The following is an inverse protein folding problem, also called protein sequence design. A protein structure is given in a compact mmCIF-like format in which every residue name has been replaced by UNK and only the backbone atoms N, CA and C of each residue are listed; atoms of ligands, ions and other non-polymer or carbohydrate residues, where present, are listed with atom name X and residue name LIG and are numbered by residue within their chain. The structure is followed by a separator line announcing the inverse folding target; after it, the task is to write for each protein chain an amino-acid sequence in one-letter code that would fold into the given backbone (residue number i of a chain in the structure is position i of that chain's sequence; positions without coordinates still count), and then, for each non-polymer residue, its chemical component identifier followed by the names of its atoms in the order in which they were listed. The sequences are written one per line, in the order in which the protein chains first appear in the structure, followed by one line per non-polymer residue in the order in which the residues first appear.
data_IF_925869664145
#
_entry.id   IF_925869664145
#
_cell.length_a   1.000
_cell.length_b   1.000
_cell.length_c   1.000
_cell.angle_alpha   90.00
_cell.angle_beta   90.00
_cell.angle_gamma   90.00
#
_symmetry.space_group_name_H-M   'P 1'
#
loop_
_entity.id
_entity.type
_entity.pdbx_description
1 polymer ?
#
# COMPACT_ATOMS: atom_id res chain seq x y z
N UNK A 1 -18.66 -33.42 -9.55
CA UNK A 1 -17.58 -33.29 -8.64
C UNK A 1 -17.60 -31.65 -8.81
N UNK A 2 -18.24 -31.20 -7.99
CA UNK A 2 -18.39 -29.13 -7.75
C UNK A 2 -16.97 -29.36 -6.88
N UNK A 3 -15.97 -29.17 -7.14
CA UNK A 3 -14.66 -28.65 -6.12
C UNK A 3 -14.69 -27.18 -6.27
N UNK A 4 -15.07 -26.81 -5.22
CA UNK A 4 -15.13 -25.29 -4.38
C UNK A 4 -13.67 -25.66 -4.19
N UNK A 5 -12.96 -25.21 -4.66
CA UNK A 5 -11.45 -24.89 -4.01
C UNK A 5 -11.32 -23.78 -3.28
N UNK A 6 -11.41 -23.63 -2.03
CA UNK A 6 -10.90 -22.70 -1.07
C UNK A 6 -9.84 -22.12 -1.63
N UNK A 7 -9.88 -20.51 -1.70
CA UNK A 7 -8.38 -19.94 -2.15
C UNK A 7 -7.76 -19.89 -1.24
N UNK A 8 -6.57 -20.78 -1.25
CA UNK A 8 -5.49 -20.98 -0.14
C UNK A 8 -4.27 -19.71 -0.62
N UNK A 9 -4.29 -18.74 0.69
CA UNK A 9 -3.24 -17.88 0.35
C UNK A 9 -2.42 -18.29 0.02
N UNK A 10 -0.92 -18.51 -1.03
CA UNK A 10 0.15 -18.44 -0.70
C UNK A 10 0.91 -17.46 -0.43
N UNK A 11 1.45 -16.94 0.90
CA UNK A 11 2.39 -15.71 0.99
C UNK A 11 3.54 -16.03 0.48
N UNK A 12 3.74 -14.38 -0.13
CA UNK A 12 5.03 -14.05 -0.98
C UNK A 12 5.53 -15.11 -2.14
N UNK A 13 5.30 -14.58 -3.02
CA UNK A 13 7.10 -14.50 -4.12
C UNK A 13 5.91 -13.66 -5.10
N UNK A 14 6.43 -12.31 -5.23
CA UNK A 14 6.65 -11.50 -6.60
C UNK A 14 4.98 -11.34 -7.26
N UNK A 15 4.09 -10.86 -6.90
CA UNK A 15 3.06 -10.85 -7.35
C UNK A 15 2.35 -11.01 -8.71
N UNK A 16 2.43 -12.38 -9.44
CA UNK A 16 1.07 -12.27 -10.19
C UNK A 16 0.36 -13.58 -9.78
N UNK A 17 -0.94 -12.71 -8.45
CA UNK A 17 -2.14 -13.87 -8.69
C UNK A 17 -2.02 -14.11 -10.46
N UNK A 18 -1.85 -15.79 -10.66
CA UNK A 18 -2.47 -16.56 -11.69
C UNK A 18 -4.19 -16.59 -10.99
N UNK A 19 -4.77 -15.63 -11.34
CA UNK A 19 -6.03 -15.89 -11.80
C UNK A 19 -6.08 -17.03 -12.64
N UNK A 20 -6.31 -18.09 -12.64
CA UNK A 20 -6.53 -19.56 -13.46
C UNK A 20 -8.35 -19.61 -13.93
N UNK A 21 -8.56 -18.26 -15.10
CA UNK A 21 -9.99 -18.48 -14.95
C UNK A 21 -10.03 -19.40 -15.98
N UNK A 22 -11.30 -20.72 -15.45
CA UNK A 22 -11.54 -21.56 -16.47
C UNK A 22 -11.93 -21.17 -17.45
N UNK A 23 -11.31 -21.30 -18.77
CA UNK A 23 -11.12 -20.67 -20.18
C UNK A 23 -11.61 -22.30 -20.87
N UNK A 24 -12.48 -23.11 -20.18
CA UNK A 24 -13.08 -23.94 -21.09
C UNK A 24 -13.75 -24.99 -19.55
N UNK A 25 -15.21 -25.17 -19.64
CA UNK A 25 -15.76 -25.93 -18.87
C UNK A 25 -15.85 -26.97 -19.54
N UNK A 26 -15.28 -28.38 -19.34
CA UNK A 26 -15.30 -29.66 -19.65
C UNK A 26 -16.97 -30.30 -18.97
N UNK A 27 -18.08 -30.51 -19.83
CA UNK A 27 -19.32 -31.10 -19.40
C UNK A 27 -18.69 -32.05 -19.63
N UNK A 28 -18.51 -33.08 -18.87
CA UNK A 28 -18.18 -34.95 -18.89
C UNK A 28 -20.05 -36.01 -19.33
N UNK A 29 -21.13 -35.19 -18.71
CA UNK A 29 -22.25 -35.72 -18.83
C UNK A 29 -22.62 -35.11 -20.47
N UNK A 30 -22.38 -34.26 -21.16
CA UNK A 30 -22.51 -34.31 -22.72
C UNK A 30 -21.31 -35.17 -23.46
N UNK A 31 -20.21 -35.57 -23.14
CA UNK A 31 -19.51 -36.49 -23.85
C UNK A 31 -19.96 -37.58 -23.63
N UNK A 32 -20.18 -38.17 -22.31
CA UNK A 32 -21.02 -39.83 -22.11
C UNK A 32 -22.22 -39.98 -22.84
N UNK A 33 -23.19 -39.01 -23.20
CA UNK A 33 -24.04 -38.89 -24.46
C UNK A 33 -23.59 -38.94 -25.73
N UNK A 34 -22.83 -39.05 -26.07
CA UNK A 34 -22.30 -39.05 -27.15
C UNK A 34 -21.17 -40.70 -27.59
N UNK A 35 -21.61 -41.39 -26.86
CA UNK A 35 -20.45 -42.59 -26.45
C UNK A 35 -20.53 -43.39 -27.90
N UNK A 36 -21.32 -43.22 -28.87
CA UNK A 36 -21.05 -43.96 -30.00
C UNK A 36 -19.86 -43.18 -31.12
N UNK A 37 -19.57 -42.05 -30.50
CA UNK A 37 -18.59 -41.37 -31.61
C UNK A 37 -17.51 -41.36 -30.55
N UNK A 38 -17.27 -41.31 -29.28
CA UNK A 38 -16.03 -41.34 -28.34
C UNK A 38 -15.62 -42.51 -28.96
N UNK A 39 -15.79 -43.97 -28.94
CA UNK A 39 -15.19 -44.63 -29.08
C UNK A 39 -13.83 -45.06 -30.25
N UNK A 40 -14.43 -43.80 -31.34
CA UNK A 40 -13.20 -44.01 -32.17
C UNK A 40 -12.18 -43.45 -32.13
N UNK A 41 -11.92 -42.02 -31.63
CA UNK A 41 -11.09 -41.44 -31.59
C UNK A 41 -10.58 -40.85 -30.14
N UNK A 42 -9.30 -40.62 -30.09
CA UNK A 42 -8.73 -40.16 -28.84
C UNK A 42 -8.33 -39.03 -28.46
N UNK A 43 -9.18 -38.68 -27.30
CA UNK A 43 -9.52 -37.48 -27.05
C UNK A 43 -7.70 -36.79 -25.71
N UNK A 44 -7.74 -35.97 -25.98
CA UNK A 44 -6.73 -35.80 -24.83
C UNK A 44 -6.75 -34.13 -24.45
N UNK A 45 -6.82 -33.73 -23.46
CA UNK A 45 -6.62 -32.29 -22.91
C UNK A 45 -5.57 -32.44 -22.20
N UNK A 46 -4.63 -30.60 -22.62
CA UNK A 46 -3.20 -30.36 -22.18
C UNK A 46 -3.53 -29.16 -20.89
N UNK A 47 -3.11 -29.49 -19.70
CA UNK A 47 -3.50 -28.47 -18.74
C UNK A 47 -1.90 -27.13 -19.31
N UNK A 48 -2.27 -26.31 -19.69
CA UNK A 48 -1.02 -25.22 -19.67
C UNK A 48 -0.43 -24.70 -18.16
N UNK A 49 0.35 -24.55 -17.57
CA UNK A 49 0.91 -23.78 -16.75
C UNK A 49 0.86 -22.71 -17.18
N UNK A 50 1.48 -21.49 -16.50
CA UNK A 50 1.20 -19.77 -16.57
C UNK A 50 2.15 -19.59 -17.27
N UNK A 51 3.38 -20.12 -17.70
CA UNK A 51 4.70 -19.44 -18.17
C UNK A 51 4.85 -19.70 -19.68
N UNK A 52 3.80 -21.07 -19.85
CA UNK A 52 3.15 -21.29 -21.27
C UNK A 52 2.08 -20.61 -22.00
N UNK A 53 1.20 -20.38 -21.13
CA UNK A 53 0.15 -19.26 -21.34
C UNK A 53 0.80 -17.87 -22.04
N UNK A 54 1.74 -17.39 -21.13
CA UNK A 54 2.27 -16.76 -20.73
C UNK A 54 2.71 -16.02 -22.19
N UNK A 55 3.48 -16.99 -22.41
CA UNK A 55 4.15 -17.26 -23.71
C UNK A 55 3.85 -17.12 -24.97
N UNK A 56 2.24 -17.92 -25.05
CA UNK A 56 1.79 -18.02 -25.85
C UNK A 56 0.95 -16.94 -26.28
N UNK A 57 -0.09 -16.60 -25.31
CA UNK A 57 -0.56 -14.90 -25.47
C UNK A 57 -0.23 -13.33 -25.51
N UNK A 58 1.52 -13.61 -24.82
CA UNK A 58 1.89 -12.46 -25.19
C UNK A 58 2.59 -11.50 -26.49
N UNK A 59 1.98 -12.61 -27.46
CA UNK A 59 2.74 -12.67 -28.86
C UNK A 59 1.14 -12.17 -30.06
N UNK A 60 0.19 -12.38 -29.00
CA UNK A 60 -1.38 -12.43 -29.39
C UNK A 60 -1.66 -10.73 -29.29
N UNK A 61 -1.61 -9.80 -28.16
CA UNK A 61 -1.33 -9.14 -27.58
C UNK A 61 -1.12 -7.75 -28.49
N UNK A 62 -1.57 -6.17 -28.45
CA UNK A 62 -1.09 -5.34 -29.13
C UNK A 62 -1.51 -4.25 -28.48
N UNK A 63 -0.78 -3.49 -27.52
CA UNK A 63 -0.99 -2.16 -26.92
C UNK A 63 -0.20 -0.91 -27.04
N UNK A 64 -1.00 -0.22 -27.66
CA UNK A 64 -0.24 1.40 -28.59
C UNK A 64 -1.36 2.64 -27.62
N UNK A 65 -0.49 3.36 -27.49
CA UNK A 65 -0.97 5.48 -27.62
C UNK A 65 -1.63 5.39 -28.51
N UNK A 66 -3.49 5.35 -28.62
CA UNK A 66 -4.31 5.43 -29.38
C UNK A 66 -3.92 7.51 -29.46
N UNK A 67 -4.13 8.67 -28.16
CA UNK A 67 -3.89 9.50 -28.43
C UNK A 67 -3.18 10.10 -27.15
N UNK A 68 -1.69 10.51 -27.45
CA UNK A 68 -0.57 10.90 -26.18
C UNK A 68 -1.08 12.03 -25.15
N UNK A 69 -2.04 12.97 -25.47
CA UNK A 69 -2.31 14.15 -25.14
C UNK A 69 -3.25 13.76 -23.69
N UNK A 70 -4.96 12.75 -24.52
CA UNK A 70 -5.30 12.17 -23.66
C UNK A 70 -5.32 10.62 -22.91
N UNK A 71 -3.91 10.48 -22.95
CA UNK A 71 -3.27 8.90 -22.61
C UNK A 71 -4.00 8.15 -22.98
N UNK A 72 -4.87 7.94 -23.86
CA UNK A 72 -5.35 6.86 -24.19
C UNK A 72 -5.11 5.80 -24.61
N UNK A 73 -5.16 4.75 -24.42
CA UNK A 73 -4.31 3.31 -24.72
C UNK A 73 -5.68 2.40 -25.29
N UNK A 74 -5.13 1.75 -26.55
CA UNK A 74 -5.43 0.59 -27.23
C UNK A 74 -5.19 -0.70 -27.22
N UNK A 75 -6.13 -1.43 -26.60
CA UNK A 75 -5.62 -3.15 -26.08
C UNK A 75 -6.86 -3.88 -27.48
N UNK A 76 -5.80 -4.37 -28.04
CA UNK A 76 -5.76 -5.64 -29.10
C UNK A 76 -5.61 -6.72 -29.32
N UNK A 77 -6.53 -7.91 -29.01
CA UNK A 77 -5.80 -9.09 -28.74
C UNK A 77 -6.53 -10.01 -30.20
N UNK A 78 -5.56 -10.61 -30.55
CA UNK A 78 -5.91 -11.36 -31.97
C UNK A 78 -5.79 -13.27 -31.78
N UNK A 79 -6.95 -13.57 -31.85
CA UNK A 79 -7.27 -15.26 -31.50
C UNK A 79 -8.23 -15.49 -32.17
N UNK A 80 -8.05 -17.29 -32.82
CA UNK A 80 -8.73 -17.89 -33.74
C UNK A 80 -10.49 -17.76 -33.07
N UNK A 81 -10.72 -17.81 -31.87
CA UNK A 81 -11.84 -17.66 -31.45
C UNK A 81 -12.39 -16.10 -31.31
N UNK A 82 -13.08 -15.41 -31.96
CA UNK A 82 -13.27 -14.32 -31.40
C UNK A 82 -14.10 -13.70 -30.28
N UNK A 83 -14.67 -14.56 -29.66
CA UNK A 83 -15.28 -14.62 -28.43
C UNK A 83 -14.19 -14.58 -27.06
N UNK A 84 -12.92 -15.30 -27.07
CA UNK A 84 -12.28 -15.36 -26.76
C UNK A 84 -11.22 -14.53 -26.77
N UNK A 85 -11.03 -13.63 -27.81
CA UNK A 85 -10.11 -12.45 -28.24
C UNK A 85 -10.69 -11.49 -27.32
N UNK A 86 -12.03 -11.10 -27.52
CA UNK A 86 -13.43 -10.01 -26.77
C UNK A 86 -12.59 -10.83 -25.28
N UNK A 87 -12.66 -11.44 -24.73
CA UNK A 87 -12.66 -11.80 -23.19
C UNK A 87 -11.36 -11.92 -22.64
N UNK A 88 -10.49 -11.99 -23.49
CA UNK A 88 -9.01 -11.80 -22.67
C UNK A 88 -8.73 -10.49 -23.13
N UNK A 89 -9.06 -9.67 -23.80
CA UNK A 89 -8.83 -8.09 -23.88
C UNK A 89 -10.05 -7.69 -22.57
N UNK A 90 -10.92 -8.10 -22.51
CA UNK A 90 -11.34 -7.54 -21.21
C UNK A 90 -11.02 -7.41 -19.98
N UNK A 91 -10.09 -9.13 -20.16
CA UNK A 91 -9.96 -9.38 -18.97
C UNK A 91 -8.65 -8.82 -18.56
N UNK A 92 -7.68 -8.39 -19.43
CA UNK A 92 -6.49 -7.77 -19.20
C UNK A 92 -6.98 -5.80 -18.77
N UNK A 93 -7.56 -5.88 -19.23
CA UNK A 93 -8.40 -4.17 -19.02
C UNK A 93 -8.48 -4.13 -17.36
N UNK A 94 -9.59 -5.42 -17.23
CA UNK A 94 -10.26 -5.22 -15.91
C UNK A 94 -8.55 -5.73 -14.82
N UNK A 95 -8.21 -6.80 -14.76
CA UNK A 95 -7.04 -6.73 -14.11
C UNK A 95 -5.99 -5.96 -14.30
N UNK A 96 -5.56 -5.11 -14.98
CA UNK A 96 -4.83 -3.45 -14.98
C UNK A 96 -5.37 -2.96 -14.15
N UNK A 97 -6.58 -2.70 -14.06
CA UNK A 97 -7.38 -1.64 -12.91
C UNK A 97 -7.48 -2.26 -11.55
N UNK A 98 -7.56 -3.60 -11.84
CA UNK A 98 -7.19 -3.86 -10.34
C UNK A 98 -5.96 -3.82 -9.45
N UNK A 99 -4.83 -3.97 -10.32
CA UNK A 99 -3.43 -4.06 -10.33
C UNK A 99 -3.00 -2.75 -9.87
N UNK A 100 -3.62 -1.57 -10.50
CA UNK A 100 -3.53 -0.26 -10.57
C UNK A 100 -3.81 0.19 -8.98
N UNK A 101 -5.10 0.00 -8.83
CA UNK A 101 -6.11 0.49 -7.48
C UNK A 101 -5.71 -0.32 -6.51
N UNK A 102 -4.85 -2.02 -6.57
CA UNK A 102 -3.75 -2.47 -5.60
C UNK A 102 -2.74 -1.64 -4.81
N UNK A 103 -1.88 -1.39 -6.16
CA UNK A 103 -0.82 -0.86 -5.80
C UNK A 103 -1.01 0.55 -5.29
N UNK A 104 -1.87 1.76 -5.27
CA UNK A 104 -2.23 2.49 -4.63
C UNK A 104 -2.73 2.64 -3.28
N UNK A 105 -3.59 1.54 -3.33
CA UNK A 105 -3.94 1.12 -1.69
C UNK A 105 -2.62 0.89 -0.71
N UNK A 106 -2.18 0.30 -1.89
CA UNK A 106 -0.86 -0.86 -0.74
C UNK A 106 0.19 0.58 0.46
N UNK A 107 -0.06 1.47 0.19
CA UNK A 107 1.01 2.21 1.12
C UNK A 107 -0.22 2.20 2.53
N UNK A 108 -1.12 2.66 2.12
CA UNK A 108 -2.48 2.72 3.12
C UNK A 108 -2.46 1.47 4.19
N UNK A 109 -2.63 0.05 3.60
CA UNK A 109 -3.01 -1.02 3.70
C UNK A 109 -1.62 -1.36 5.15
N UNK A 110 -0.40 -1.00 4.30
CA UNK A 110 0.66 -1.21 5.17
C UNK A 110 1.48 -0.35 6.33
N UNK A 111 0.26 1.09 6.17
CA UNK A 111 0.34 1.88 7.31
C UNK A 111 -1.11 1.34 8.36
N UNK A 112 -2.19 1.08 8.13
CA UNK A 112 -3.53 0.27 8.58
C UNK A 112 -2.22 -0.61 9.67
N UNK A 113 -1.86 -2.06 9.02
CA UNK A 113 -1.34 -2.79 9.60
C UNK A 113 -0.06 -2.53 10.55
N UNK A 114 0.40 -1.48 10.03
CA UNK A 114 1.35 -1.11 11.50
C UNK A 114 1.00 -0.46 12.52
N UNK A 115 -0.49 0.26 12.37
CA UNK A 115 -1.49 0.29 13.35
C UNK A 115 -1.85 -0.01 14.13
N UNK A 116 -2.45 -1.29 13.47
CA UNK A 116 -3.05 -2.90 14.19
C UNK A 116 -1.88 -3.07 14.84
N UNK A 117 -1.08 -3.14 14.57
CA UNK A 117 0.01 -4.29 15.01
C UNK A 117 0.75 -3.09 16.28
N UNK A 118 0.62 -2.08 16.19
CA UNK A 118 0.79 -0.89 17.81
C UNK A 118 -0.16 -1.21 18.58
N UNK A 119 -1.74 -1.14 17.82
CA UNK A 119 -2.51 -0.83 18.60
C UNK A 119 -3.15 -2.24 20.14
N UNK A 120 -2.55 -3.58 19.68
CA UNK A 120 -2.39 -4.40 20.43
C UNK A 120 -1.14 -4.27 21.39
N UNK A 121 -0.05 -4.06 20.96
CA UNK A 121 0.90 -4.05 22.22
C UNK A 121 0.38 -2.42 23.28
N UNK A 122 -0.48 -1.66 22.78
CA UNK A 122 -0.85 -0.51 23.58
C UNK A 122 -2.11 -1.15 24.28
N UNK A 123 -2.73 -1.86 24.06
CA UNK A 123 -4.16 -2.68 24.24
C UNK A 123 -3.46 -3.30 25.84
N UNK A 124 -2.46 -3.93 25.75
CA UNK A 124 -2.17 -4.72 26.51
C UNK A 124 -1.18 -3.63 27.71
N UNK A 125 -0.69 -2.84 27.74
CA UNK A 125 0.12 -1.55 28.31
C UNK A 125 -0.76 -0.75 28.79
N UNK A 126 -2.24 -0.57 28.36
CA UNK A 126 -3.29 0.21 28.69
C UNK A 126 -4.09 -0.68 29.87
N UNK A 127 -4.47 -1.84 29.72
CA UNK A 127 -5.32 -2.74 30.59
C UNK A 127 -4.42 -2.66 31.94
N UNK A 128 -3.02 -3.03 31.64
CA UNK A 128 -1.84 -3.39 32.89
C UNK A 128 -1.57 -2.21 33.71
N UNK A 129 -2.15 -0.63 33.30
CA UNK A 129 -1.67 0.59 33.73
C UNK A 129 -3.37 0.89 34.56
N UNK A 130 -4.16 0.17 33.73
CA UNK A 130 -5.53 0.58 34.53
C UNK A 130 -5.56 0.14 35.81
N UNK A 131 -5.17 -1.70 35.51
CA UNK A 131 -5.16 -2.54 36.84
C UNK A 131 -4.45 -2.13 38.16
N UNK A 132 -2.99 -1.45 38.02
CA UNK A 132 -2.25 -0.46 38.63
C UNK A 132 -3.04 0.18 39.34
N UNK A 133 -3.62 1.29 38.74
CA UNK A 133 -4.25 2.56 39.21
C UNK A 133 -5.09 1.99 40.12
N UNK A 134 -6.24 0.80 39.60
CA UNK A 134 -7.06 0.03 40.66
C UNK A 134 -6.75 0.13 41.73
N UNK A 135 -5.99 -1.15 42.03
CA UNK A 135 -5.48 -1.74 42.88
C UNK A 135 -4.46 -0.27 43.87
N UNK A 136 -3.96 0.24 43.04
CA UNK A 136 -3.61 1.02 44.21
C UNK A 136 -4.37 2.32 45.00
N UNK A 137 -5.42 2.23 43.73
CA UNK A 137 -6.03 3.65 44.62
C UNK A 137 -7.37 2.47 45.73
N UNK A 138 -7.44 1.25 45.61
CA UNK A 138 -8.28 0.46 46.62
C UNK A 138 -7.49 0.17 47.87
N UNK A 139 -6.24 -0.11 47.56
CA UNK A 139 -5.51 -0.32 48.79
C UNK A 139 -5.26 0.94 49.81
N UNK A 140 -5.39 1.95 48.87
CA UNK A 140 -4.20 3.60 50.03
C UNK A 140 -5.95 4.08 50.67
N UNK A 141 -6.87 3.79 49.39
CA UNK A 141 -8.15 4.75 50.04
C UNK A 141 -8.02 6.21 49.68
N UNK A 142 -7.25 6.40 48.51
CA UNK A 142 -7.10 7.53 47.81
C UNK A 142 -7.83 8.20 46.03
N UNK A 143 -8.74 8.65 46.12
CA UNK A 143 -9.52 9.21 45.18
C UNK A 143 -8.69 9.99 44.25
N UNK A 144 -8.04 11.65 44.40
CA UNK A 144 -7.53 12.35 43.65
C UNK A 144 -6.23 12.48 43.72
N UNK A 145 -5.48 13.03 43.26
CA UNK A 145 -4.44 13.48 43.46
C UNK A 145 -4.61 14.85 43.94
N UNK A 146 -3.64 15.69 44.48
CA UNK A 146 -3.43 17.14 44.53
C UNK A 146 -3.89 18.09 43.15
N UNK A 147 -4.19 19.31 43.66
CA UNK A 147 -4.55 20.42 43.04
C UNK A 147 -3.30 20.85 41.93
N UNK A 148 -2.04 20.87 42.45
CA UNK A 148 -0.40 21.15 41.93
C UNK A 148 -0.19 19.86 41.30
N UNK A 149 -0.51 18.66 41.73
CA UNK A 149 0.25 17.49 40.75
C UNK A 149 -1.08 17.29 39.60
N UNK A 150 -2.00 17.93 39.77
CA UNK A 150 -3.05 17.99 38.42
C UNK A 150 -3.10 18.81 37.44
N UNK A 151 -2.51 20.19 37.68
CA UNK A 151 -2.13 21.17 36.89
C UNK A 151 -0.72 20.36 36.31
N UNK A 152 0.69 19.78 36.78
CA UNK A 152 1.88 19.41 36.14
C UNK A 152 1.11 17.93 35.44
N UNK A 153 0.22 17.30 36.03
CA UNK A 153 -0.14 16.11 34.70
C UNK A 153 -0.36 16.39 33.60
N UNK A 154 -1.52 17.77 33.32
CA UNK A 154 -2.28 18.18 32.27
C UNK A 154 -0.97 19.10 31.53
N UNK A 155 -0.04 19.52 31.81
CA UNK A 155 1.15 19.76 31.34
C UNK A 155 1.83 18.52 30.58
N UNK A 156 2.27 17.82 31.57
CA UNK A 156 2.93 16.31 30.76
C UNK A 156 2.25 15.54 29.90
N UNK A 157 0.67 15.61 29.99
CA UNK A 157 -0.23 14.66 28.37
C UNK A 157 -0.29 16.03 27.73
N UNK A 158 -0.32 16.92 27.67
CA UNK A 158 0.32 17.70 26.15
C UNK A 158 1.37 17.51 25.61
N UNK A 159 2.43 17.16 26.36
CA UNK A 159 3.78 16.72 25.69
C UNK A 159 3.58 14.99 25.31
N UNK A 160 3.13 14.74 25.95
CA UNK A 160 3.09 13.46 25.86
C UNK A 160 2.20 12.92 24.09
N UNK A 161 0.85 13.88 24.01
CA UNK A 161 0.34 13.70 22.60
C UNK A 161 1.14 14.63 21.52
N UNK A 162 1.83 15.82 21.98
CA UNK A 162 3.11 15.64 21.14
C UNK A 162 3.70 14.84 21.27
N UNK A 163 4.89 13.74 21.81
CA UNK A 163 5.53 12.46 22.09
C UNK A 163 5.41 11.68 21.01
N UNK A 164 3.53 11.37 20.63
CA UNK A 164 2.92 10.35 20.51
C UNK A 164 2.68 10.39 19.01
N UNK A 165 3.05 11.94 18.43
CA UNK A 165 2.04 12.43 17.33
C UNK A 165 3.40 12.21 16.33
N UNK A 166 4.91 12.52 16.51
CA UNK A 166 6.17 12.54 16.31
C UNK A 166 6.60 11.23 16.77
N UNK A 167 6.39 10.34 17.14
CA UNK A 167 6.55 8.59 17.52
C UNK A 167 6.28 8.11 15.72
N UNK A 168 4.82 8.28 15.86
CA UNK A 168 3.92 8.01 14.23
C UNK A 168 5.00 8.34 13.20
N UNK A 169 5.32 10.09 12.96
CA UNK A 169 6.04 10.68 11.95
C UNK A 169 7.24 10.12 11.80
N UNK A 170 7.87 9.50 13.42
CA UNK A 170 9.20 8.68 12.75
C UNK A 170 8.98 7.39 12.38
N UNK A 171 7.93 6.52 12.20
CA UNK A 171 7.78 5.09 12.31
C UNK A 171 7.46 5.25 10.53
N UNK A 172 7.27 6.28 10.78
CA UNK A 172 6.62 6.50 9.07
C UNK A 172 7.62 6.87 8.23
N UNK A 173 8.63 8.00 9.00
CA UNK A 173 9.93 8.37 7.79
C UNK A 173 11.11 6.69 8.00
N UNK A 174 11.37 6.07 9.60
CA UNK A 174 11.74 4.89 8.99
C UNK A 174 11.05 3.89 8.12
N UNK A 175 9.72 4.05 7.80
CA UNK A 175 9.70 2.87 6.63
C UNK A 175 9.67 3.51 5.41
N UNK A 176 9.94 5.05 4.81
CA UNK A 176 10.04 5.34 3.59
C UNK A 176 11.59 5.39 3.07
N UNK A 177 12.24 5.62 4.13
CA UNK A 177 13.97 4.77 4.52
C UNK A 177 13.96 3.56 3.69
N UNK A 178 13.33 2.53 4.12
CA UNK A 178 13.55 1.09 3.94
C UNK A 178 12.56 1.07 2.63
N UNK A 179 11.51 1.71 2.14
CA UNK A 179 10.67 1.36 0.86
C UNK A 179 12.20 2.27 -0.35
N UNK A 180 12.41 3.16 0.39
CA UNK A 180 13.54 3.55 -1.14
C UNK A 180 14.60 3.54 -1.47
N UNK A 181 15.04 2.14 -0.51
CA UNK A 181 16.30 1.35 -0.61
C UNK A 181 15.78 0.36 -1.45
N UNK A 182 14.85 0.39 -1.21
CA UNK A 182 13.83 -1.50 -1.90
C UNK A 182 13.89 -1.40 -3.40
N UNK A 183 13.10 -0.08 -3.45
CA UNK A 183 11.71 0.48 -4.10
C UNK A 183 12.55 0.99 -5.55
N UNK A 184 12.32 0.16 -6.92
CA UNK A 184 12.91 0.93 -7.99
C UNK A 184 11.77 2.07 -8.67
N UNK A 185 10.40 2.03 -8.11
CA UNK A 185 9.50 2.72 -8.42
C UNK A 185 8.91 3.95 -6.98
N UNK A 186 9.51 4.92 -7.10
CA UNK A 186 9.38 6.44 -6.43
C UNK A 186 7.71 6.88 -6.53
N UNK A 187 7.16 6.48 -7.60
CA UNK A 187 5.83 6.93 -7.64
C UNK A 187 4.57 6.43 -6.37
N UNK A 188 5.09 5.48 -5.99
CA UNK A 188 3.97 4.46 -5.28
C UNK A 188 4.49 5.38 -3.72
N UNK A 189 5.86 6.21 -3.78
CA UNK A 189 6.20 7.33 -2.50
C UNK A 189 5.16 7.67 -2.17
N UNK A 190 4.44 8.59 -3.14
CA UNK A 190 3.58 9.66 -3.40
C UNK A 190 2.39 9.47 -2.29
N UNK A 191 1.44 8.26 -2.70
CA UNK A 191 0.45 7.54 -2.00
C UNK A 191 0.88 7.30 -0.43
N UNK A 192 2.18 7.16 0.05
CA UNK A 192 2.26 7.13 1.04
C UNK A 192 2.77 8.14 1.77
N UNK A 193 2.66 9.44 1.41
CA UNK A 193 3.52 11.08 1.61
C UNK A 193 2.26 11.59 1.65
N UNK A 194 0.89 11.36 0.95
CA UNK A 194 -0.71 11.85 1.28
C UNK A 194 -1.55 11.97 2.32
N UNK A 195 -1.05 11.58 3.39
CA UNK A 195 -1.60 11.41 4.53
C UNK A 195 -1.13 11.87 5.94
N UNK A 196 0.24 11.92 5.92
CA UNK A 196 0.85 12.36 6.97
C UNK A 196 1.78 13.78 6.87
N UNK A 197 2.15 14.21 7.87
CA UNK A 197 2.92 15.70 8.11
C UNK A 197 4.54 15.36 7.97
N UNK A 198 4.24 15.17 6.35
CA UNK A 198 6.24 15.28 5.77
C UNK A 198 6.09 16.65 5.43
N UNK A 199 7.71 17.03 5.90
CA UNK A 199 8.22 18.05 5.30
C UNK A 199 8.54 18.38 3.66
N UNK A 200 7.84 19.44 3.40
CA UNK A 200 6.95 19.53 2.21
C UNK A 200 8.15 19.52 1.11
N UNK A 201 9.90 19.52 1.68
CA UNK A 201 10.54 19.35 0.82
C UNK A 201 10.97 18.15 0.37
N UNK A 202 10.68 16.97 1.16
CA UNK A 202 10.45 15.59 0.89
C UNK A 202 9.24 15.42 -0.26
N UNK A 203 8.05 15.87 -0.18
CA UNK A 203 7.30 15.79 -1.62
C UNK A 203 7.51 16.47 -2.43
N UNK A 204 8.12 17.71 -2.90
CA UNK A 204 8.81 18.32 -3.99
C UNK A 204 9.94 17.63 -4.60
N UNK A 205 10.68 16.98 -3.86
CA UNK A 205 11.62 15.87 -4.22
C UNK A 205 11.01 15.10 -5.10
N UNK A 206 10.32 14.11 -4.39
CA UNK A 206 9.43 13.00 -4.65
C UNK A 206 8.74 13.57 -6.09
N UNK A 207 7.74 14.66 -5.99
CA UNK A 207 7.39 15.18 -7.19
C UNK A 207 8.21 15.45 -8.59
N UNK A 208 9.38 16.05 -7.91
CA UNK A 208 10.27 16.40 -8.92
C UNK A 208 10.56 15.07 -9.46
N UNK A 209 11.44 14.21 -9.03
CA UNK A 209 11.06 12.49 -9.47
C UNK A 209 10.63 12.04 -10.16
N UNK A 210 9.22 11.81 -9.97
CA UNK A 210 7.67 12.20 -11.06
C UNK A 210 7.67 12.55 -12.44
N UNK A 211 8.47 13.41 -12.20
CA UNK A 211 8.17 14.26 -13.48
C UNK A 211 9.32 13.74 -14.23
N UNK A 212 10.30 13.86 -13.33
CA UNK A 212 11.36 13.10 -14.47
C UNK A 212 11.49 11.29 -15.18
N UNK A 213 10.55 10.69 -14.14
CA UNK A 213 10.47 9.79 -14.68
C UNK A 213 9.23 9.62 -15.90
N UNK A 214 8.33 10.28 -15.93
CA UNK A 214 7.37 11.28 -16.95
C UNK A 214 8.24 11.23 -18.23
N UNK A 215 8.69 12.11 -18.59
CA UNK A 215 9.88 12.70 -19.17
C UNK A 215 10.65 11.66 -19.49
N UNK A 216 11.40 10.67 -18.80
CA UNK A 216 11.99 9.64 -19.42
C UNK A 216 11.33 8.24 -20.02
N UNK A 217 10.08 8.37 -19.92
CA UNK A 217 9.16 7.56 -20.41
C UNK A 217 7.95 7.96 -21.83
N UNK A 218 8.44 9.69 -21.92
CA UNK A 218 7.82 10.08 -22.83
C UNK A 218 9.25 10.13 -24.23
N UNK A 219 10.44 10.45 -23.49
CA UNK A 219 11.58 10.17 -24.50
C UNK A 219 11.89 8.61 -24.81
N UNK A 220 11.59 7.66 -24.09
CA UNK A 220 11.76 6.15 -24.29
C UNK A 220 10.99 6.33 -26.24
N UNK A 221 9.96 7.09 -26.26
CA UNK A 221 8.76 6.50 -27.00
C UNK A 221 9.86 6.71 -28.48
N UNK A 222 10.77 7.69 -28.48
CA UNK A 222 11.56 8.21 -29.74
C UNK A 222 12.71 7.79 -29.92
N UNK A 223 13.21 7.65 -28.26
CA UNK A 223 14.96 7.65 -28.54
C UNK A 223 15.34 6.40 -28.15
N UNK A 224 16.14 5.35 -28.12
CA UNK A 224 16.98 4.08 -27.46
C UNK A 224 17.78 4.69 -25.89
N UNK A 225 17.62 3.78 -25.19
CA UNK A 225 18.05 4.04 -23.77
C UNK A 225 19.43 4.46 -23.88
N UNK A 226 20.75 4.21 -25.07
CA UNK A 226 22.02 4.79 -25.01
C UNK A 226 22.18 6.30 -25.41
N UNK A 227 20.28 6.60 -26.10
CA UNK A 227 20.56 8.39 -26.32
C UNK A 227 21.24 9.17 -25.01
N UNK A 228 21.78 10.48 -25.83
CA UNK A 228 22.17 10.99 -24.62
C UNK A 228 21.39 11.70 -23.73
N UNK A 229 20.50 12.13 -23.83
CA UNK A 229 18.90 12.27 -23.58
C UNK A 229 18.69 11.87 -22.19
N UNK A 230 18.49 10.59 -22.67
CA UNK A 230 17.73 9.96 -21.31
C UNK A 230 19.06 9.03 -20.22
N UNK A 231 20.32 9.21 -20.60
CA UNK A 231 21.51 9.65 -19.83
C UNK A 231 21.38 10.40 -18.97
N UNK A 232 21.53 11.61 -19.62
CA UNK A 232 20.57 12.97 -18.77
C UNK A 232 19.91 12.97 -17.43
N UNK A 233 18.74 12.25 -18.36
CA UNK A 233 17.65 12.35 -16.99
C UNK A 233 17.93 11.11 -16.26
N UNK A 234 18.56 10.15 -16.29
CA UNK A 234 18.81 9.37 -15.82
C UNK A 234 19.84 9.64 -14.85
N UNK A 235 21.01 10.38 -14.75
CA UNK A 235 21.31 11.19 -13.64
C UNK A 235 20.85 11.96 -13.15
N UNK A 236 20.27 12.89 -13.49
CA UNK A 236 19.17 13.73 -12.76
C UNK A 236 18.15 12.91 -11.97
N UNK A 237 17.66 11.76 -12.37
CA UNK A 237 17.12 11.42 -11.07
C UNK A 237 17.46 10.51 -9.87
N UNK A 238 19.01 9.86 -10.64
CA UNK A 238 19.80 10.02 -9.00
C UNK A 238 20.20 10.83 -8.25
N UNK A 239 20.24 11.70 -8.94
CA UNK A 239 20.66 13.17 -7.91
C UNK A 239 19.48 13.67 -6.93
N UNK A 240 18.49 13.38 -7.64
CA UNK A 240 16.94 13.38 -7.04
C UNK A 240 16.91 12.36 -5.81
N UNK A 241 16.98 11.18 -6.36
CA UNK A 241 17.31 10.15 -5.50
C UNK A 241 18.58 9.97 -4.32
N UNK A 242 19.21 11.12 -4.51
CA UNK A 242 19.93 10.98 -3.15
C UNK A 242 19.70 12.20 -2.48
N UNK A 243 19.14 13.20 -2.75
CA UNK A 243 18.68 14.43 -2.08
C UNK A 243 17.65 13.68 -1.39
N UNK A 244 16.57 13.20 -1.74
CA UNK A 244 15.57 12.67 -1.07
C UNK A 244 16.04 11.72 0.10
N UNK A 245 16.74 10.98 -0.30
CA UNK A 245 17.69 9.90 1.14
C UNK A 245 18.24 10.85 2.40
N UNK A 246 18.53 12.15 2.03
CA UNK A 246 19.38 13.25 2.65
C UNK A 246 18.22 14.12 3.32
N UNK A 247 17.24 13.99 2.44
CA UNK A 247 15.98 14.54 3.35
C UNK A 247 15.42 13.83 4.57
N UNK A 248 15.42 12.77 4.26
CA UNK A 248 14.80 11.64 4.59
C UNK A 248 15.66 11.67 5.75
N UNK A 249 16.70 11.09 6.00
CA UNK A 249 18.06 10.92 7.13
C UNK A 249 17.71 12.33 7.92
N UNK A 250 17.49 13.86 7.35
CA UNK A 250 17.69 14.94 7.82
C UNK A 250 15.85 15.06 8.91
N UNK A 251 15.00 14.47 8.53
CA UNK A 251 13.68 14.96 8.94
C UNK A 251 13.88 13.88 9.96
N UNK A 252 14.37 12.47 10.10
CA UNK A 252 14.49 11.41 10.77
C UNK A 252 15.35 11.85 11.66
N UNK A 253 16.52 12.70 12.29
CA UNK A 253 17.11 13.20 13.09
C UNK A 253 16.23 14.29 13.61
N UNK A 254 15.71 15.35 12.62
CA UNK A 254 15.23 16.02 13.66
C UNK A 254 14.22 15.98 14.44
N UNK A 255 13.63 14.72 13.81
CA UNK A 255 12.36 14.13 15.07
C UNK A 255 12.59 13.38 15.96
N UNK A 256 13.66 13.01 15.80
CA UNK A 256 14.54 12.33 17.37
C UNK A 256 14.96 13.46 17.83
N UNK A 257 15.69 13.99 17.51
CA UNK A 257 16.20 15.57 18.29
C UNK A 257 14.50 16.47 19.07
N UNK A 258 13.56 16.28 18.37
CA UNK A 258 12.41 16.64 18.68
C UNK A 258 11.54 15.89 20.09
N UNK A 259 11.80 14.32 19.65
CA UNK A 259 11.25 13.65 21.14
C UNK A 259 11.97 13.47 22.08
N UNK A 260 13.58 13.61 21.98
CA UNK A 260 14.08 13.73 22.82
C UNK A 260 14.11 14.76 23.91
N UNK A 261 13.75 16.52 23.02
CA UNK A 261 13.47 17.66 23.97
C UNK A 261 12.31 17.42 24.91
N UNK A 262 11.45 16.93 24.46
CA UNK A 262 9.96 16.24 25.29
C UNK A 262 10.56 15.29 26.25
N UNK A 263 11.32 14.93 25.63
CA UNK A 263 11.78 13.39 26.88
C UNK A 263 11.75 14.25 27.95
N UNK A 264 13.36 15.02 27.38
CA UNK A 264 13.90 15.79 28.88
C UNK A 264 12.81 16.70 29.44
N UNK A 265 11.97 17.46 29.07
CA UNK A 265 10.93 18.57 29.38
C UNK A 265 10.13 17.57 30.73
N UNK A 266 9.38 16.42 30.10
CA UNK A 266 8.71 15.81 30.72
C UNK A 266 9.33 15.08 32.35
N UNK A 267 10.67 14.77 31.97
CA UNK A 267 11.68 14.53 33.09
C UNK A 267 12.12 15.97 33.75
N UNK A 268 12.13 17.42 33.66
CA UNK A 268 12.12 17.80 34.48
C UNK A 268 10.66 18.39 35.18
N UNK A 269 9.48 18.19 35.00
CA UNK A 269 8.20 17.75 35.32
C UNK A 269 8.65 16.70 36.20
N UNK A 270 8.66 15.57 35.96
CA UNK A 270 8.70 14.49 36.75
C UNK A 270 9.38 14.81 38.25
N UNK A 271 11.09 15.22 38.21
CA UNK A 271 11.80 16.22 39.00
C UNK A 271 10.81 16.23 40.21
N UNK A 272 9.80 17.47 39.92
CA UNK A 272 8.92 18.33 40.67
C UNK A 272 7.78 17.21 41.64
N UNK A 273 7.55 16.00 40.92
CA UNK A 273 6.39 15.21 41.76
C UNK A 273 7.49 14.47 42.90
N UNK A 274 9.16 14.23 42.67
CA UNK A 274 9.62 13.80 43.74
C UNK A 274 9.66 14.40 45.39
N UNK A 275 9.03 15.78 45.19
CA UNK A 275 8.94 16.75 46.62
C UNK A 275 7.12 16.47 47.04
N UNK A 276 6.57 15.53 46.47
CA UNK A 276 4.98 14.91 46.91
C UNK A 276 5.43 14.01 47.97
N UNK A 277 4.59 13.73 48.73
CA UNK A 277 4.76 12.49 49.58
C UNK A 277 4.44 11.35 48.95
N UNK A 278 4.71 10.64 49.00
CA UNK A 278 5.24 9.15 48.53
C UNK A 278 3.99 8.77 48.01
N UNK A 279 3.05 8.47 48.28
CA UNK A 279 1.83 7.94 47.94
C UNK A 279 1.10 9.09 47.15
N UNK A 280 1.19 9.88 47.28
CA UNK A 280 0.59 10.95 45.81
C UNK A 280 1.51 11.15 44.55
N UNK A 281 2.98 11.18 45.16
CA UNK A 281 3.63 11.07 43.93
C UNK A 281 3.36 9.35 43.19
N UNK A 282 3.29 8.63 43.78
CA UNK A 282 2.53 7.27 43.61
C UNK A 282 1.40 7.10 42.39
N UNK A 283 0.55 7.60 43.30
CA UNK A 283 -0.85 8.02 42.39
C UNK A 283 -0.73 8.48 41.40
N UNK A 284 0.19 9.92 41.21
CA UNK A 284 0.03 10.73 40.04
C UNK A 284 1.19 9.66 38.83
N UNK A 285 2.06 9.01 39.37
CA UNK A 285 2.43 7.90 38.32
C UNK A 285 1.99 7.34 37.68
N UNK A 286 0.74 6.22 38.52
CA UNK A 286 -0.02 5.53 38.25
C UNK A 286 -1.34 6.14 36.95
N UNK A 287 -1.87 6.99 38.10
CA UNK A 287 -2.58 8.02 36.78
C UNK A 287 -2.45 8.44 35.59
N UNK A 288 -0.97 8.83 35.39
CA UNK A 288 0.08 9.40 34.03
C UNK A 288 -0.40 8.10 32.91
N UNK A 289 0.34 7.25 33.71
CA UNK A 289 1.28 5.82 32.84
C UNK A 289 -0.47 5.34 32.45
N UNK A 290 -1.71 5.40 32.78
CA UNK A 290 -2.89 5.34 32.54
C UNK A 290 -3.47 6.15 31.24
N UNK A 291 -3.42 7.38 32.20
CA UNK A 291 -3.79 8.51 30.74
C UNK A 291 -3.13 8.72 29.25
N UNK A 292 -1.62 8.04 29.49
CA UNK A 292 -1.11 8.51 28.12
C UNK A 292 -1.20 6.96 27.48
N UNK A 293 -1.62 5.83 28.08
CA UNK A 293 -2.15 4.93 27.16
C UNK A 293 -3.40 4.49 26.85
N UNK A 294 -4.00 5.35 27.48
CA UNK A 294 -5.55 5.42 26.86
C UNK A 294 -5.62 6.73 25.59
N UNK A 295 -4.54 7.50 25.97
CA UNK A 295 -4.69 8.35 24.55
C UNK A 295 -4.12 7.86 23.40
N UNK A 296 -2.83 7.65 23.92
CA UNK A 296 -2.25 7.10 23.08
C UNK A 296 -3.10 5.93 21.86
N UNK A 297 -3.67 4.71 22.62
CA UNK A 297 -4.68 3.96 22.02
C UNK A 297 -5.90 4.42 20.75
N UNK A 298 -6.47 5.64 21.97
CA UNK A 298 -7.36 6.55 21.10
C UNK A 298 -6.80 7.51 19.50
N UNK A 299 -5.59 7.71 20.05
CA UNK A 299 -5.11 8.41 18.99
C UNK A 299 -4.63 7.36 17.46
N UNK A 300 -4.21 6.36 18.33
CA UNK A 300 -4.14 5.25 17.19
C UNK A 300 -5.25 4.85 16.74
N UNK A 301 -6.29 4.54 17.23
CA UNK A 301 -7.75 4.23 16.37
C UNK A 301 -8.11 5.46 15.24
N UNK A 302 -7.90 6.85 15.81
CA UNK A 302 -8.09 7.65 14.96
C UNK A 302 -7.43 7.62 13.78
N UNK A 303 -5.73 7.41 14.14
CA UNK A 303 -5.19 7.38 13.12
C UNK A 303 -5.52 6.17 11.74
N UNK A 304 -5.99 4.91 12.56
CA UNK A 304 -6.10 3.63 11.55
C UNK A 304 -7.73 4.27 10.62
N UNK A 305 -8.75 5.28 11.26
CA UNK A 305 -9.57 5.72 10.49
C UNK A 305 -9.32 6.30 9.62
N UNK A 306 -8.80 7.42 9.76
CA UNK A 306 -8.02 7.96 8.59
C UNK A 306 -7.92 7.93 7.70
N UNK A 307 -6.45 6.51 8.10
CA UNK A 307 -5.59 5.50 6.76
C UNK A 307 -6.72 4.71 6.00
N UNK A 308 -8.38 4.33 6.61
CA UNK A 308 -9.15 3.76 6.05
C UNK A 308 -9.57 4.39 5.21
N UNK A 309 -10.06 5.63 5.23
CA UNK A 309 -10.76 6.79 4.79
C UNK A 309 -10.25 6.99 4.04
N UNK A 310 -8.30 7.03 3.82
CA UNK A 310 -7.61 7.73 2.59
C UNK A 310 -7.77 6.19 1.79
N UNK A 311 -7.45 4.89 2.23
CA UNK A 311 -7.51 4.07 1.14
C UNK A 311 -9.04 3.88 1.32
N UNK A 312 -10.05 3.80 1.17
CA UNK A 312 -11.96 3.98 0.63
C UNK A 312 -11.78 5.04 -0.41
N UNK A 313 -11.39 5.91 -0.54
CA UNK A 313 -11.27 7.12 -1.31
C UNK A 313 -10.45 7.30 -2.64
N UNK A 314 -9.37 6.15 -2.57
CA UNK A 314 -8.67 5.42 -3.41
C UNK A 314 -9.50 4.98 -4.54
N UNK A 315 -9.48 5.86 -5.86
CA UNK A 315 -9.86 5.28 -6.91
C UNK A 315 -9.08 5.07 -7.96
N UNK A 316 -9.50 4.12 -8.72
CA UNK A 316 -8.52 4.05 -10.38
C UNK A 316 -8.85 5.40 -11.37
N UNK A 317 -7.98 5.77 -11.13
CA UNK A 317 -7.50 7.08 -12.74
C UNK A 317 -8.09 6.20 -14.02
N UNK A 318 -7.83 5.20 -14.11
CA UNK A 318 -8.47 4.12 -15.36
C UNK A 318 -9.40 4.33 -15.62
N UNK A 319 -10.33 4.77 -16.96
CA UNK A 319 -11.72 4.53 -17.50
C UNK A 319 -11.41 3.55 -18.54
N UNK A 320 -12.00 2.98 -18.87
CA UNK A 320 -12.86 1.78 -20.05
C UNK A 320 -13.96 2.72 -20.50
N UNK A 321 -13.46 3.43 -21.77
CA UNK A 321 -14.17 3.79 -22.57
C UNK A 321 -14.96 3.48 -23.29
N UNK A 322 -14.06 2.16 -23.71
CA UNK A 322 -14.92 0.93 -24.72
C UNK A 322 -14.50 -0.21 -24.06
N UNK A 323 -15.67 -1.13 -24.24
CA UNK A 323 -15.08 -2.48 -23.98
C UNK A 323 -14.63 -3.17 -24.99
N UNK A 324 -14.10 -4.32 -25.26
CA UNK A 324 -13.90 -5.14 -26.34
C UNK A 324 -15.17 -6.03 -26.56
N UNK A 325 -15.27 -5.61 -27.61
CA UNK A 325 -16.35 -6.32 -28.47
C UNK A 325 -15.79 -7.35 -29.42
N UNK A 326 -16.84 -8.66 -29.99
CA UNK A 326 -16.70 -9.61 -31.13
C UNK A 326 -16.47 -9.04 -32.58
N UNK A 327 -15.34 -8.76 -32.99
CA UNK A 327 -15.36 -8.45 -34.11
C UNK A 327 -15.65 -9.89 -35.20
N UNK A 328 -16.87 -9.97 -35.47
CA UNK A 328 -17.08 -11.13 -36.66
C UNK A 328 -16.69 -11.20 -38.16
N UNK A 329 -15.50 -10.32 -37.92
CA UNK A 329 -15.17 -10.19 -39.59
C UNK A 329 -13.67 -10.51 -39.08
N UNK A 330 -13.11 -11.58 -40.09
CA UNK A 330 -11.81 -12.01 -39.66
C UNK A 330 -10.55 -10.52 -40.51
N UNK A 331 -9.69 -10.59 -39.64
CA UNK A 331 -8.44 -9.43 -39.86
C UNK A 331 -7.37 -10.01 -40.62
N UNK A 332 -7.40 -11.46 -40.89
CA UNK A 332 -6.45 -12.04 -41.38
C UNK A 332 -6.89 -13.64 -41.79
N UNK A 333 -7.34 -14.06 -43.27
CA UNK A 333 -6.33 -13.47 -44.27
C UNK A 333 -7.46 -12.12 -44.91
N UNK A 334 -6.67 -11.45 -45.35
CA UNK A 334 -7.67 -10.14 -45.74
C UNK A 334 -8.12 -10.61 -47.06
N UNK A 335 -9.80 -11.34 -47.37
CA UNK A 335 -10.34 -11.38 -48.26
C UNK A 335 -10.05 -10.63 -49.82
N UNK A 336 -9.81 -9.25 -49.58
CA UNK A 336 -9.59 -8.32 -50.65
C UNK A 336 -8.20 -8.38 -51.49
N UNK A 337 -7.22 -9.24 -50.53
CA UNK A 337 -5.86 -9.52 -51.20
C UNK A 337 -5.88 -11.01 -51.31
N UNK A 338 -6.67 -11.67 -51.02
CA UNK A 338 -6.47 -13.23 -51.51
C UNK A 338 -7.11 -13.34 -52.95
N UNK A 339 -8.62 -12.63 -53.40
CA UNK A 339 -9.09 -12.70 -54.91
C UNK A 339 -8.81 -11.47 -55.74
#
# INVERSE_FOLDING_TARGET
FSSRRRHTRYGTVTGVQTCALPISVINFESIVSQQTRVKKDTYFFVINNAETLLQRYSKQHTIYLLNPVAQTLNVQFNDNNPDKAADLCNFVINEFNNYDQERKTEGADRSIKFIETTLRGVEVELRNSELSLELFKKENKIVNPSQNAENDLDHIYSLLDEKVKLLLDMATIERLQKDIEKETDISKLLTILSGTFYDEVIKQVVERIKVLEDEKRSARLQVTDTNTAIIVINKEISIQRMNLINSISNAKSATADKIKNIEDRISDIEGDFLTLPSKEAELARLSRMYDINQKFYSLLIEKRVEFEITKAGIISNNIILEKAMVNPEPVSPNRKLVF
#
